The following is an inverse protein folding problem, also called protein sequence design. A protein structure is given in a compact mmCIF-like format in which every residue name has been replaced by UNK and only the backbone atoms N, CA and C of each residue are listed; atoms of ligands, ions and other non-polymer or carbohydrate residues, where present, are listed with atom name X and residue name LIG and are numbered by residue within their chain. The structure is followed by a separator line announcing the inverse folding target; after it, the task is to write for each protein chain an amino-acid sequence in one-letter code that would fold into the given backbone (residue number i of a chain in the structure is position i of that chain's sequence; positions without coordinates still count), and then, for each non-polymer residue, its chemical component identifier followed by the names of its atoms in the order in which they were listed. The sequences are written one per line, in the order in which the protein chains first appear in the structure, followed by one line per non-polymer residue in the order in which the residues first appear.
data_IF_563801561909
#
_entry.id   IF_563801561909
#
_cell.length_a   1.000
_cell.length_b   1.000
_cell.length_c   1.000
_cell.angle_alpha   90.00
_cell.angle_beta   90.00
_cell.angle_gamma   90.00
#
_symmetry.space_group_name_H-M   'P 1'
#
loop_
_entity.id
_entity.type
_entity.pdbx_description
1 polymer ?
#
# COMPACT_ATOMS: atom_id res chain seq x y z
N UNK A 1 1.65 5.59 30.70
CA UNK A 1 2.16 5.34 29.45
C UNK A 1 2.18 4.46 29.03
N UNK A 2 2.35 5.05 27.21
CA UNK A 2 1.42 4.23 26.06
C UNK A 2 1.80 3.35 26.70
N UNK A 3 1.06 1.70 26.16
CA UNK A 3 1.10 0.63 26.27
C UNK A 3 1.90 -0.09 25.35
N UNK A 4 3.16 -1.27 25.67
CA UNK A 4 4.65 -1.51 25.05
C UNK A 4 3.71 -2.09 24.17
N UNK A 5 2.64 -3.07 24.12
CA UNK A 5 2.49 -3.32 22.92
C UNK A 5 1.22 -2.31 21.55
N UNK A 6 1.12 -1.14 22.17
CA UNK A 6 0.41 -0.29 21.21
C UNK A 6 1.76 0.50 20.34
N UNK A 7 2.75 0.41 20.95
CA UNK A 7 4.18 1.30 20.95
C UNK A 7 4.64 0.06 19.90
N UNK A 8 4.55 -1.29 19.64
CA UNK A 8 5.48 -2.35 19.32
C UNK A 8 4.39 -2.17 18.16
N UNK A 9 3.06 -2.33 18.12
CA UNK A 9 2.12 -2.50 17.14
C UNK A 9 2.62 -1.30 15.54
N UNK A 10 2.44 -0.18 16.70
CA UNK A 10 2.79 0.94 15.58
C UNK A 10 4.40 0.85 15.20
N UNK A 11 5.57 0.39 15.62
CA UNK A 11 6.98 0.29 15.07
C UNK A 11 6.53 -0.69 13.88
N UNK A 12 5.90 -1.78 13.95
CA UNK A 12 5.37 -3.08 13.06
C UNK A 12 4.96 -2.11 12.10
N UNK A 13 4.19 -1.29 12.28
CA UNK A 13 3.45 -0.39 11.14
C UNK A 13 4.15 -0.02 10.20
N UNK A 14 5.04 0.78 10.80
CA UNK A 14 6.42 1.53 10.10
C UNK A 14 6.97 0.71 9.13
N UNK A 15 7.64 -0.06 9.97
CA UNK A 15 8.22 -1.20 8.69
C UNK A 15 7.53 -1.78 7.82
N UNK A 16 6.33 -2.05 7.91
CA UNK A 16 5.81 -2.74 6.89
C UNK A 16 5.67 -1.64 5.93
N UNK A 17 5.30 -0.09 6.21
CA UNK A 17 5.10 0.69 5.05
C UNK A 17 6.56 0.95 4.99
N UNK A 18 7.52 0.95 5.03
CA UNK A 18 8.54 1.03 4.70
C UNK A 18 8.98 0.06 3.41
N UNK A 19 8.68 -1.02 3.79
CA UNK A 19 9.26 -1.97 2.93
C UNK A 19 7.86 -2.24 1.68
N UNK A 20 6.56 -1.45 1.75
CA UNK A 20 5.57 -2.02 1.04
C UNK A 20 5.25 -0.15 -0.02
N UNK A 21 6.23 0.69 0.49
CA UNK A 21 5.79 1.96 0.15
C UNK A 21 5.52 2.17 -1.27
N UNK A 22 6.87 1.49 -2.19
CA UNK A 22 7.01 1.94 -3.62
C UNK A 22 6.65 0.64 -4.61
N UNK A 23 6.65 -0.62 -4.14
CA UNK A 23 5.32 -1.10 -4.87
C UNK A 23 3.74 -0.94 -4.52
N UNK A 24 3.16 -0.32 -3.36
CA UNK A 24 1.95 0.64 -3.31
C UNK A 24 1.83 1.39 -4.07
N UNK A 25 3.02 2.76 -4.16
CA UNK A 25 2.90 3.57 -5.07
C UNK A 25 2.68 2.93 -6.40
N UNK A 26 3.46 2.57 -6.93
CA UNK A 26 3.18 2.37 -8.47
C UNK A 26 2.08 1.47 -8.53
N UNK A 27 1.21 0.42 -7.76
CA UNK A 27 -0.22 0.38 -8.62
C UNK A 27 -1.11 1.21 -8.09
N UNK A 28 -1.19 2.01 -6.82
CA UNK A 28 -2.09 3.09 -7.14
C UNK A 28 -1.79 3.89 -7.89
N UNK A 29 -0.13 4.26 -9.14
CA UNK A 29 -0.59 5.18 -10.06
C UNK A 29 -1.31 4.51 -11.58
N UNK A 30 -0.89 2.67 -11.56
CA UNK A 30 -1.38 2.05 -12.42
C UNK A 30 -2.65 2.45 -12.62
N UNK A 31 -3.39 2.31 -11.12
CA UNK A 31 -4.81 1.52 -10.67
C UNK A 31 -5.58 3.44 -11.21
N UNK A 32 -4.76 4.32 -11.18
CA UNK A 32 -5.23 5.76 -11.40
C UNK A 32 -5.25 6.18 -12.60
N UNK A 33 -4.91 5.52 -13.56
CA UNK A 33 -4.17 6.04 -14.93
C UNK A 33 -5.93 5.99 -15.97
N UNK A 34 -6.25 6.70 -16.50
CA UNK A 34 -7.42 6.48 -16.94
C UNK A 34 -7.10 6.26 -18.52
N UNK A 35 -6.17 6.85 -19.41
CA UNK A 35 -5.29 6.35 -20.24
C UNK A 35 -4.65 4.71 -20.36
N UNK A 36 -4.75 4.18 -19.24
CA UNK A 36 -4.50 2.67 -19.52
C UNK A 36 -5.43 1.74 -19.59
N UNK A 37 -5.99 0.74 -20.22
CA UNK A 37 -7.07 -0.38 -20.67
C UNK A 37 -7.64 -0.29 -19.14
N UNK A 38 -9.22 -0.91 -19.25
CA UNK A 38 -9.56 -0.77 -17.87
C UNK A 38 -9.25 -2.14 -17.27
N UNK A 39 -8.90 -3.23 -18.10
CA UNK A 39 -8.45 -4.29 -17.26
C UNK A 39 -6.57 -4.42 -16.57
N UNK A 40 -6.35 -3.77 -16.87
CA UNK A 40 -4.69 -3.36 -16.24
C UNK A 40 -5.35 -2.48 -14.90
N UNK A 41 -5.70 -1.39 -15.27
CA UNK A 41 -6.61 -1.00 -13.85
C UNK A 41 -7.14 -1.73 -12.75
N UNK A 42 -8.22 -2.37 -13.47
CA UNK A 42 -8.57 -3.45 -12.31
C UNK A 42 -7.49 -4.51 -11.80
N UNK A 43 -6.94 -5.03 -12.21
CA UNK A 43 -5.36 -5.81 -12.39
C UNK A 43 -4.55 -5.23 -11.05
N UNK A 44 -4.89 -3.83 -11.20
CA UNK A 44 -3.76 -3.16 -10.47
C UNK A 44 -4.16 -2.45 -9.08
N UNK A 45 -5.59 -2.13 -8.90
CA UNK A 45 -6.94 -2.17 -7.88
C UNK A 45 -6.70 -3.96 -7.29
N UNK A 46 -7.02 -4.62 -7.37
CA UNK A 46 -7.25 -6.08 -6.99
C UNK A 46 -5.71 -6.52 -6.42
N UNK A 47 -4.39 -5.76 -6.79
CA UNK A 47 -3.55 -6.20 -6.13
C UNK A 47 -2.93 -5.35 -5.17
N UNK A 48 -3.77 -4.11 -5.36
CA UNK A 48 -3.63 -3.28 -4.10
C UNK A 48 -5.16 -3.30 -2.98
N UNK A 49 -5.84 -3.98 -3.04
CA UNK A 49 -6.65 -4.31 -1.83
C UNK A 49 -5.22 -5.55 -0.51
#
# INVERSE_FOLDING_TARGET
MAKNSAIERNLKRVRMVERYAAKRARLKAIARNTELPIEDRMAAQIKLS
#
